data_IF_648733100109
#
_entry.id   IF_648733100109
#
_cell.length_a   1.000
_cell.length_b   1.000
_cell.length_c   1.000
_cell.angle_alpha   90.00
_cell.angle_beta   90.00
_cell.angle_gamma   90.00
#
_symmetry.space_group_name_H-M   'P 1'
#
loop_
_entity.id
_entity.type
_entity.pdbx_description
1 polymer ?
#
# COMPACT_ATOMS: atom_id res chain seq x y z
N UNK A 1 0.96 13.18 6.51
CA UNK A 1 0.09 13.12 7.44
C UNK A 1 -1.07 12.23 6.66
N UNK A 2 -1.98 11.60 7.51
CA UNK A 2 -3.29 11.03 6.89
C UNK A 2 -4.58 11.70 6.42
N UNK A 3 -5.09 11.62 5.67
CA UNK A 3 -6.60 12.38 5.50
C UNK A 3 -7.19 11.09 5.81
N UNK A 4 -8.50 11.23 7.04
CA UNK A 4 -9.13 9.93 6.86
C UNK A 4 -10.65 10.79 7.23
N UNK A 5 -11.72 10.45 6.94
CA UNK A 5 -12.77 10.93 7.52
C UNK A 5 -13.50 10.18 8.61
N UNK A 6 -12.88 8.63 8.49
CA UNK A 6 -13.26 7.69 9.36
C UNK A 6 -11.97 7.92 10.71
N UNK A 7 -12.66 7.04 11.81
CA UNK A 7 -11.69 7.70 12.77
C UNK A 7 -11.28 6.23 13.41
N UNK A 8 -10.53 5.22 12.81
CA UNK A 8 -10.30 4.25 12.70
C UNK A 8 -9.15 4.18 14.60
N UNK A 9 -9.87 2.95 15.40
CA UNK A 9 -9.99 2.46 16.56
C UNK A 9 -8.57 1.84 16.31
N UNK A 10 -7.75 1.17 17.19
CA UNK A 10 -6.39 0.75 17.13
C UNK A 10 -6.90 -0.68 16.50
N UNK A 11 -7.53 -1.49 17.28
CA UNK A 11 -8.55 -2.90 16.91
C UNK A 11 -9.11 -3.08 15.65
N UNK A 12 -9.03 -1.95 15.28
CA UNK A 12 -10.45 -1.76 13.99
C UNK A 12 -8.93 -2.71 12.98
N UNK A 13 -9.95 -3.74 12.30
CA UNK A 13 -9.45 -4.14 11.21
C UNK A 13 -9.88 -5.48 10.61
N UNK A 14 -9.55 -6.63 9.66
CA UNK A 14 -8.21 -5.90 8.81
C UNK A 14 -7.92 -4.63 7.85
N UNK A 15 -7.16 -4.29 7.92
CA UNK A 15 -6.82 -3.31 6.83
C UNK A 15 -6.06 -3.27 5.46
N UNK A 16 -6.97 -3.09 4.65
CA UNK A 16 -6.72 -3.07 3.44
C UNK A 16 -5.88 -1.72 2.48
N UNK A 17 -4.36 -1.67 2.62
CA UNK A 17 -4.12 -0.48 1.95
C UNK A 17 -3.97 -0.83 0.53
N UNK A 18 -4.41 0.18 -0.50
CA UNK A 18 -4.31 0.25 -1.64
C UNK A 18 -3.16 0.95 -2.23
N UNK A 19 -2.17 1.33 -3.33
CA UNK A 19 -1.42 2.11 -3.56
C UNK A 19 -1.16 1.97 -4.82
N UNK A 20 -1.79 2.89 -5.54
CA UNK A 20 -1.99 3.35 -7.02
C UNK A 20 -0.69 3.89 -7.72
N UNK A 21 0.07 3.18 -8.73
CA UNK A 21 0.75 3.77 -9.73
C UNK A 21 0.26 3.32 -10.95
N UNK A 22 0.71 4.73 -11.83
CA UNK A 22 0.90 4.77 -13.01
C UNK A 22 2.11 5.13 -13.98
N UNK A 23 2.19 4.08 -14.76
CA UNK A 23 3.49 3.98 -15.38
C UNK A 23 3.30 3.25 -17.01
N UNK A 24 4.23 4.17 -17.40
CA UNK A 24 4.64 4.12 -18.99
C UNK A 24 5.03 1.91 -19.29
N UNK A 25 4.52 2.24 -20.65
CA UNK A 25 4.75 1.20 -21.12
C UNK A 25 6.26 0.51 -21.23
N UNK A 26 7.04 1.50 -21.26
CA UNK A 26 8.46 0.72 -21.61
C UNK A 26 8.93 0.13 -20.27
N UNK A 27 8.35 0.44 -18.98
CA UNK A 27 8.95 0.69 -17.51
C UNK A 27 8.15 -0.49 -17.16
N UNK A 28 7.16 -1.28 -17.42
CA UNK A 28 6.85 -1.97 -17.03
C UNK A 28 7.39 -3.09 -16.12
N UNK A 29 8.32 -4.26 -16.97
CA UNK A 29 9.23 -4.70 -16.13
C UNK A 29 9.75 -4.19 -15.26
N UNK A 30 10.69 -3.12 -15.15
CA UNK A 30 11.28 -2.21 -14.81
C UNK A 30 10.72 -2.50 -13.10
N UNK A 31 9.13 -1.66 -12.85
CA UNK A 31 8.66 -1.56 -12.02
C UNK A 31 8.20 -2.03 -11.52
N UNK A 32 7.50 -3.78 -11.96
CA UNK A 32 7.59 -4.69 -11.36
C UNK A 32 8.29 -5.63 -10.54
N UNK A 33 9.63 -5.63 -11.27
CA UNK A 33 11.08 -6.14 -9.96
C UNK A 33 11.30 -5.04 -9.08
N UNK A 34 11.33 -3.53 -9.44
CA UNK A 34 11.40 -2.77 -8.22
C UNK A 34 10.68 -3.14 -7.33
N UNK A 35 8.98 -3.31 -7.51
CA UNK A 35 8.10 -3.59 -6.52
C UNK A 35 8.37 -4.47 -5.81
N UNK A 36 8.40 -5.63 -6.59
CA UNK A 36 8.49 -6.87 -5.54
C UNK A 36 9.59 -6.95 -4.73
N UNK A 37 10.39 -6.07 -4.44
CA UNK A 37 11.20 -5.43 -2.79
C UNK A 37 10.09 -4.82 -2.24
N UNK A 38 9.68 -4.70 -2.36
CA UNK A 38 9.04 -4.04 -1.17
C UNK A 38 7.63 -5.12 -0.52
N UNK A 39 7.62 -5.79 -1.63
CA UNK A 39 6.88 -7.33 -0.68
C UNK A 39 7.71 -7.76 0.34
N UNK A 40 9.07 -7.99 0.85
CA UNK A 40 9.65 -8.30 1.76
C UNK A 40 9.47 -7.61 3.25
N UNK A 41 9.78 -6.24 2.39
CA UNK A 41 9.63 -4.85 3.47
C UNK A 41 8.04 -5.70 3.89
N UNK A 42 7.09 -5.26 3.28
CA UNK A 42 5.87 -4.79 3.87
C UNK A 42 5.60 -6.41 5.07
N UNK A 43 5.81 -7.36 4.35
CA UNK A 43 5.78 -8.79 5.11
C UNK A 43 6.56 -8.83 6.23
N UNK A 44 7.77 -8.36 6.47
CA UNK A 44 8.60 -8.06 7.71
C UNK A 44 8.10 -7.21 9.12
N UNK A 45 7.66 -6.28 8.41
CA UNK A 45 6.99 -5.20 8.89
C UNK A 45 5.40 -5.48 9.58
N UNK A 46 5.01 -6.33 8.85
CA UNK A 46 3.35 -7.09 9.82
C UNK A 46 2.62 -7.29 8.88
N UNK A 47 2.83 -7.32 7.53
CA UNK A 47 1.58 -7.29 6.60
C UNK A 47 1.66 -8.88 6.58
N UNK A 48 0.10 -9.45 6.49
CA UNK A 48 -0.14 -11.30 6.51
C UNK A 48 -0.36 -11.23 5.28
N UNK A 49 -0.52 -10.27 4.29
CA UNK A 49 -0.41 -10.73 2.78
C UNK A 49 -0.22 -9.18 1.86
N UNK A 50 0.51 -9.77 0.73
CA UNK A 50 0.82 -8.78 -0.39
C UNK A 50 0.98 -9.16 -1.83
N UNK A 51 0.36 -7.96 -2.84
CA UNK A 51 0.22 -8.26 -3.93
C UNK A 51 0.76 -7.34 -4.91
N UNK A 52 0.72 -7.22 -6.17
CA UNK A 52 0.77 -6.17 -7.21
C UNK A 52 0.00 -6.73 -7.76
N UNK A 53 -0.92 -5.42 -8.76
CA UNK A 53 -1.71 -6.13 -10.13
C UNK A 53 -1.74 -5.15 -10.87
N UNK A 54 -1.81 -5.55 -11.99
CA UNK A 54 -1.98 -4.53 -13.47
C UNK A 54 -3.08 -5.01 -13.89
N UNK A 55 -3.88 -3.49 -14.07
CA UNK A 55 -4.81 -3.20 -14.70
C UNK A 55 -5.24 -3.83 -16.00
N UNK A 56 -6.51 -4.63 -16.37
CA UNK A 56 -6.15 -5.08 -17.52
C UNK A 56 -7.30 -4.08 -18.31
N UNK A 57 -7.82 -2.95 -17.97
CA UNK A 57 -8.52 -2.00 -18.71
C UNK A 57 -7.67 -0.86 -18.92
N UNK A 58 -6.78 -0.76 -17.86
CA UNK A 58 -5.99 0.44 -17.84
C UNK A 58 -4.43 -0.15 -17.89
N UNK A 59 -3.57 -0.45 -18.73
CA UNK A 59 -2.68 -1.28 -18.85
C UNK A 59 -1.33 -0.49 -17.70
N UNK A 60 -1.45 0.97 -17.84
CA UNK A 60 -0.29 1.68 -16.83
C UNK A 60 -0.47 1.89 -15.70
N UNK A 61 -2.24 1.26 -15.23
CA UNK A 61 -2.25 1.48 -13.80
C UNK A 61 -1.66 0.43 -13.12
N UNK A 62 -1.01 -0.17 -11.81
CA UNK A 62 -0.41 -0.63 -11.22
C UNK A 62 -1.20 -0.32 -9.54
N UNK A 63 -1.55 -1.57 -9.13
CA UNK A 63 -2.51 -1.80 -7.88
C UNK A 63 -1.45 -2.36 -7.11
N UNK A 64 -0.69 -1.81 -5.45
CA UNK A 64 -0.21 -2.38 -4.99
C UNK A 64 -0.94 -2.77 -3.74
N UNK A 65 -1.31 -3.60 -3.24
CA UNK A 65 -2.23 -3.98 -1.79
C UNK A 65 -1.02 -4.72 -0.92
N UNK A 66 -1.55 -4.83 0.21
CA UNK A 66 -1.63 -5.47 1.58
C UNK A 66 -2.04 -5.31 2.54
N UNK A 67 -2.36 -6.41 3.15
CA UNK A 67 -3.57 -6.37 4.44
C UNK A 67 -2.37 -6.52 5.63
N UNK A 68 -2.92 -5.52 6.53
CA UNK A 68 -2.75 -5.81 8.21
C UNK A 68 -3.66 -6.23 9.43
N UNK A 69 -3.16 -6.60 10.35
CA UNK A 69 -4.32 -7.01 10.99
C UNK A 69 -5.29 -5.67 11.95
N UNK A 70 -4.31 -4.84 11.88
CA UNK A 70 -5.04 -3.78 12.58
C UNK A 70 -5.06 -2.68 12.29
N UNK A 71 -5.45 -1.23 12.74
CA UNK A 71 -5.15 0.35 12.50
C UNK A 71 -3.74 0.48 13.11
N UNK A 72 -3.60 -0.38 14.55
CA UNK A 72 -2.61 -0.09 15.10
C UNK A 72 -1.38 -0.55 14.57
N UNK A 73 -1.93 -2.35 14.09
CA UNK A 73 -0.60 -2.69 13.24
C UNK A 73 -0.20 -1.70 12.27
N UNK A 74 -0.84 -0.82 11.26
CA UNK A 74 -0.59 -0.73 10.51
C UNK A 74 0.52 0.65 10.89
N UNK A 75 -0.09 1.24 12.24
CA UNK A 75 0.79 2.30 12.24
C UNK A 75 2.00 2.10 12.58
N UNK A 76 2.32 1.00 13.05
CA UNK A 76 3.20 0.44 13.68
C UNK A 76 4.06 -0.04 12.56
N UNK A 77 3.87 -0.58 11.05
CA UNK A 77 4.17 -0.82 10.06
C UNK A 77 4.77 0.00 9.77
N UNK A 78 4.17 1.33 9.53
CA UNK A 78 5.09 2.89 8.86
C UNK A 78 6.35 2.93 9.92
N UNK A 79 6.35 2.83 11.11
CA UNK A 79 7.33 2.75 12.18
C UNK A 79 8.66 1.99 11.82
N UNK A 80 8.74 0.88 11.44
CA UNK A 80 9.60 0.17 10.97
C UNK A 80 9.72 0.29 9.93
N UNK A 81 9.90 1.19 9.56
CA UNK A 81 10.69 1.20 7.58
C UNK A 81 11.91 1.62 8.47
N UNK A 82 12.95 1.19 7.59
CA UNK A 82 14.35 1.65 7.83
C UNK A 82 14.72 2.55 6.77
N UNK A 83 16.11 3.31 6.90
CA UNK A 83 16.43 4.33 6.02
C UNK A 83 16.53 3.02 4.78
N UNK A 84 17.11 2.03 4.53
CA UNK A 84 17.06 1.14 3.44
C UNK A 84 15.73 1.16 2.83
N UNK A 85 15.01 0.93 3.30
CA UNK A 85 13.47 0.63 3.49
C UNK A 85 12.57 1.55 2.25
N UNK A 86 12.99 2.81 2.99
CA UNK A 86 12.84 4.37 2.36
C UNK A 86 13.42 4.38 0.90
N UNK A 87 14.99 3.93 0.73
CA UNK A 87 15.32 3.87 -0.67
C UNK A 87 14.58 2.94 -1.33
N UNK A 88 14.08 1.99 -1.23
CA UNK A 88 13.20 0.79 -1.95
C UNK A 88 12.18 1.31 -2.55
N UNK A 89 11.46 2.21 -1.38
CA UNK A 89 9.84 2.79 -1.61
C UNK A 89 10.29 3.84 -2.47
N UNK A 90 11.32 4.55 -2.55
CA UNK A 90 11.23 5.96 -2.87
C UNK A 90 12.01 5.43 -4.46
N UNK A 91 12.36 4.26 -4.79
CA UNK A 91 12.89 3.85 -6.00
C UNK A 91 11.49 3.30 -7.01
N UNK A 92 10.49 2.85 -5.91
CA UNK A 92 9.24 2.18 -6.75
C UNK A 92 8.61 3.49 -7.67
N UNK A 93 8.58 4.57 -6.18
CA UNK A 93 7.86 6.05 -6.38
C UNK A 93 8.03 6.95 -7.36
N UNK A 94 9.47 6.46 -8.33
CA UNK A 94 10.43 7.21 -8.80
C UNK A 94 9.63 7.09 -10.59
N UNK A 95 8.73 6.06 -10.41
CA UNK A 95 8.11 5.10 -11.82
C UNK A 95 6.72 5.49 -11.71
N UNK A 96 6.28 6.24 -11.14
CA UNK A 96 4.78 6.72 -11.16
C UNK A 96 4.68 8.20 -12.23
N UNK A 97 4.06 8.40 -12.47
CA UNK A 97 3.52 9.28 -13.49
C UNK A 97 2.77 10.53 -13.28
N UNK A 98 3.32 11.51 -13.44
CA UNK A 98 2.22 13.01 -13.50
C UNK A 98 2.68 13.01 -11.70
N UNK A 99 1.67 14.73 -11.93
CA UNK A 99 2.07 16.08 -10.61
C UNK A 99 1.91 15.18 -9.46
N UNK A 100 0.97 14.74 -9.43
CA UNK A 100 0.26 14.12 -7.71
C UNK A 100 1.02 12.74 -7.33
N UNK A 101 1.43 12.49 -6.12
CA UNK A 101 2.00 11.53 -5.60
C UNK A 101 1.10 9.84 -6.12
N UNK A 102 1.60 8.49 -5.95
CA UNK A 102 1.08 7.42 -5.77
C UNK A 102 -0.05 8.03 -5.10
N UNK A 103 -1.52 7.60 -5.19
CA UNK A 103 -2.83 7.13 -4.42
C UNK A 103 -2.62 6.58 -3.41
N UNK A 104 -2.93 6.58 -2.48
CA UNK A 104 -2.68 5.54 -1.36
C UNK A 104 -4.55 5.60 -0.81
N UNK A 105 -4.73 3.80 -0.51
CA UNK A 105 -6.02 4.20 0.02
C UNK A 105 -6.03 3.21 1.71
N UNK A 106 -6.96 3.27 2.59
CA UNK A 106 -6.77 2.83 3.54
C UNK A 106 -8.45 2.12 3.89
N UNK A 107 -8.30 0.68 3.57
CA UNK A 107 -9.69 0.19 4.16
C UNK A 107 -9.82 -0.43 4.82
N UNK A 108 -10.99 0.19 5.78
CA UNK A 108 -11.24 -0.77 6.78
C UNK A 108 -12.11 -1.98 6.26
N UNK A 109 -12.34 -3.75 7.21
CA UNK A 109 -12.57 -4.25 6.90
C UNK A 109 -14.93 -4.31 6.90
N UNK A 110 -15.51 -3.96 6.61
CA UNK A 110 -16.49 -3.86 6.57
C UNK A 110 -17.31 -4.64 7.32
N UNK A 111 -17.84 -4.72 8.32
CA UNK A 111 -18.48 -5.83 9.17
C UNK A 111 -20.64 -5.34 8.87
N UNK A 112 -21.16 -6.71 8.99
CA UNK A 112 -22.44 -6.79 8.53
C UNK A 112 -23.13 -5.92 9.96
N UNK A 113 -22.83 -5.54 10.87
CA UNK A 113 -22.98 -4.74 11.81
C UNK A 113 -22.60 -3.54 12.54
N UNK A 114 -23.06 -2.36 13.16
CA UNK A 114 -22.61 -1.26 13.59
C UNK A 114 -21.91 -1.95 15.07
N UNK A 115 -20.57 -1.22 14.83
CA UNK A 115 -19.46 -1.75 15.83
C UNK A 115 -19.31 -1.04 17.40
N UNK A 116 -19.75 -1.67 18.88
CA UNK A 116 -20.11 -0.76 19.41
C UNK A 116 -18.43 0.49 19.38
N UNK A 117 -18.83 1.62 20.06
CA UNK A 117 -18.11 2.67 20.05
C UNK A 117 -18.26 3.57 21.47
#
# INVERSE_FOLDING_TARGET
>A
ALSLELDPKPDDGPVLVTIEYLVTAEEYDAFTRAIHKLRDVRLRDGSIRWGTYQDAGQPGRFVENFVVESWLEYLRQRERMTASDLLIRDHVRRFHQGEEPPLVSHMIYARPFARPR
#
